data_IF_415609024901
#
_entry.id   IF_415609024901
#
_cell.length_a   1.000
_cell.length_b   1.000
_cell.length_c   1.000
_cell.angle_alpha   90.00
_cell.angle_beta   90.00
_cell.angle_gamma   90.00
#
_symmetry.space_group_name_H-M   'P 1'
#
loop_
_entity.id
_entity.type
_entity.pdbx_description
1 polymer ?
#
# COMPACT_ATOMS: atom_id res chain seq x y z
N UNK A 1 4.82 26.98 20.90
CA UNK A 1 4.99 26.38 19.86
C UNK A 1 6.12 25.96 20.14
N UNK A 2 5.85 24.52 20.30
CA UNK A 2 6.79 23.56 21.26
C UNK A 2 8.33 23.34 20.09
N UNK A 3 9.20 23.63 20.63
CA UNK A 3 10.72 23.46 20.04
C UNK A 3 11.20 21.72 19.65
N UNK A 4 11.13 22.08 18.45
CA UNK A 4 11.09 20.54 17.78
C UNK A 4 12.65 20.66 17.22
N UNK A 5 13.45 19.01 17.34
CA UNK A 5 14.73 18.87 16.32
C UNK A 5 14.21 17.95 15.63
N UNK A 6 14.68 17.54 14.58
CA UNK A 6 14.24 16.63 13.41
C UNK A 6 15.41 16.18 12.52
N UNK A 7 15.46 15.16 11.84
CA UNK A 7 16.24 14.73 10.60
C UNK A 7 15.65 13.46 10.17
N UNK A 8 16.19 13.42 8.68
CA UNK A 8 15.94 12.48 8.25
C UNK A 8 16.83 11.60 7.28
N UNK A 9 16.54 10.20 7.22
CA UNK A 9 17.74 9.51 6.02
C UNK A 9 16.78 8.64 5.45
N UNK A 10 17.45 8.29 4.28
CA UNK A 10 16.36 7.49 3.43
C UNK A 10 17.23 6.46 2.54
N UNK A 11 16.89 5.71 2.08
CA UNK A 11 18.09 4.43 1.03
C UNK A 11 17.52 3.64 0.19
N UNK A 12 17.69 3.33 -0.84
CA UNK A 12 16.68 2.58 -1.26
C UNK A 12 16.74 1.24 -1.14
N UNK A 13 17.57 0.73 0.03
CA UNK A 13 17.95 -0.65 0.13
C UNK A 13 19.02 -1.38 -0.79
N UNK A 14 19.17 -3.00 -0.41
CA UNK A 14 20.42 -3.32 -0.82
C UNK A 14 19.34 -4.12 -2.33
N UNK A 15 18.00 -4.19 -1.84
CA UNK A 15 17.54 -5.65 -2.89
C UNK A 15 16.75 -4.29 -4.25
N UNK A 16 16.51 -3.09 -3.90
CA UNK A 16 15.45 -2.59 -4.63
C UNK A 16 16.59 -1.25 -6.20
N UNK A 17 16.00 -0.62 -7.40
CA UNK A 17 16.91 0.10 -8.00
C UNK A 17 16.51 1.25 -7.98
N UNK A 18 15.15 1.13 -7.41
CA UNK A 18 15.03 2.68 -7.18
C UNK A 18 14.43 2.80 -5.84
N UNK A 19 14.03 4.22 -5.40
CA UNK A 19 13.41 4.61 -4.00
C UNK A 19 12.31 5.01 -4.23
N UNK A 20 11.14 4.44 -4.28
CA UNK A 20 9.79 4.83 -4.30
C UNK A 20 9.16 5.63 -2.98
N UNK A 21 10.09 5.50 -2.29
CA UNK A 21 10.13 6.40 -0.83
C UNK A 21 9.78 7.93 -0.84
N UNK A 22 9.04 8.65 -0.32
CA UNK A 22 9.08 10.07 -0.09
C UNK A 22 8.99 9.95 1.34
N UNK A 23 9.55 11.37 1.56
CA UNK A 23 9.14 11.80 3.19
C UNK A 23 9.14 13.51 3.42
N UNK A 24 8.87 14.02 4.40
CA UNK A 24 8.57 15.72 4.74
C UNK A 24 9.04 15.78 5.64
N UNK A 25 10.05 16.53 6.49
CA UNK A 25 10.64 17.32 7.71
C UNK A 25 10.70 18.95 7.60
N UNK A 26 9.68 19.03 7.84
CA UNK A 26 10.20 20.77 8.11
C UNK A 26 9.38 21.02 9.03
N UNK A 27 9.94 22.12 9.64
CA UNK A 27 8.99 23.11 11.02
C UNK A 27 7.79 22.87 11.17
N UNK A 28 7.13 21.53 12.81
CA UNK A 28 5.99 21.27 12.56
C UNK A 28 5.28 20.29 11.72
N UNK A 29 5.97 19.89 10.70
CA UNK A 29 5.43 18.96 9.52
C UNK A 29 6.27 18.09 8.93
N UNK A 30 5.70 16.50 9.63
CA UNK A 30 6.55 15.39 9.36
C UNK A 30 5.65 14.49 9.00
N UNK A 31 5.89 13.61 7.71
CA UNK A 31 5.67 12.80 6.86
C UNK A 31 6.80 11.60 6.00
N UNK A 32 5.82 10.37 5.75
CA UNK A 32 6.99 9.36 5.51
C UNK A 32 5.62 8.79 4.47
N UNK A 33 5.90 8.60 3.36
CA UNK A 33 5.17 7.84 1.80
C UNK A 33 5.48 7.19 1.15
N UNK A 34 5.26 5.72 1.30
CA UNK A 34 6.15 4.75 0.57
C UNK A 34 5.20 4.01 -0.17
N UNK A 35 6.00 4.22 -1.86
CA UNK A 35 5.18 4.33 -3.04
C UNK A 35 5.16 2.79 -3.64
N UNK A 36 4.09 1.94 -3.44
CA UNK A 36 3.53 0.82 -4.47
C UNK A 36 3.49 1.44 -5.55
N UNK A 37 3.88 -0.05 -6.82
CA UNK A 37 3.84 0.31 -8.21
C UNK A 37 4.50 -1.09 -8.56
N UNK A 38 5.52 -1.31 -7.98
CA UNK A 38 6.31 -2.83 -8.77
C UNK A 38 7.05 -2.76 -9.91
N UNK A 39 6.39 -1.79 -10.89
CA UNK A 39 6.61 -1.65 -12.27
C UNK A 39 5.43 0.07 -12.60
N UNK A 40 5.02 1.05 -11.85
CA UNK A 40 3.82 1.57 -11.68
C UNK A 40 4.30 2.49 -10.60
N UNK A 41 4.56 3.81 -11.79
CA UNK A 41 4.72 4.95 -10.66
C UNK A 41 4.57 4.87 -9.50
N UNK A 42 5.32 4.38 -8.55
CA UNK A 42 5.33 4.31 -7.23
C UNK A 42 5.47 5.57 -6.15
N UNK A 43 6.72 6.00 -6.95
CA UNK A 43 7.78 6.92 -6.78
C UNK A 43 6.72 8.42 -7.32
N UNK A 44 6.08 8.11 -8.41
CA UNK A 44 5.03 9.74 -8.20
C UNK A 44 3.94 9.44 -7.74
N UNK A 45 2.92 8.94 -6.67
CA UNK A 45 2.28 8.90 -5.78
C UNK A 45 2.89 8.87 -4.34
N UNK A 46 3.77 8.99 -3.87
CA UNK A 46 4.42 9.19 -2.42
C UNK A 46 4.94 10.79 -2.84
N UNK A 47 5.49 10.89 -3.99
CA UNK A 47 6.11 12.70 -4.08
C UNK A 47 4.91 13.19 -4.46
N UNK A 48 3.16 13.46 -5.15
CA UNK A 48 2.05 13.61 -4.97
C UNK A 48 2.24 14.14 -3.52
N UNK A 49 2.06 12.88 -3.00
CA UNK A 49 1.59 13.20 -1.28
C UNK A 49 2.26 14.05 -0.40
N UNK A 50 3.49 13.94 -0.33
CA UNK A 50 4.02 14.73 0.33
C UNK A 50 4.50 16.41 -0.16
N UNK A 51 3.95 16.57 -1.36
CA UNK A 51 4.41 17.75 -2.03
C UNK A 51 2.98 18.79 -1.36
N UNK A 52 1.71 17.54 -1.65
CA UNK A 52 0.66 18.59 -1.48
C UNK A 52 0.44 18.74 0.06
N UNK A 53 1.12 17.67 1.23
CA UNK A 53 1.17 17.98 2.90
C UNK A 53 1.92 19.16 3.02
N UNK A 54 2.98 19.30 1.95
CA UNK A 54 4.32 20.01 2.33
C UNK A 54 3.24 22.03 1.93
N UNK A 55 2.77 21.80 0.55
CA UNK A 55 2.35 22.82 0.34
C UNK A 55 1.24 23.92 1.11
N UNK A 56 0.58 22.83 1.88
CA UNK A 56 -1.06 23.45 2.29
C UNK A 56 -0.56 23.42 3.79
N UNK A 57 0.47 22.54 4.24
CA UNK A 57 0.37 22.42 5.71
C UNK A 57 1.80 23.63 6.28
N UNK A 58 2.64 23.40 5.15
CA UNK A 58 4.19 23.97 5.25
C UNK A 58 4.19 25.62 5.03
N UNK A 59 3.47 26.41 4.65
CA UNK A 59 2.96 27.39 4.14
C UNK A 59 2.95 28.36 5.34
N UNK A 60 2.68 27.90 6.68
CA UNK A 60 1.85 28.88 7.63
C UNK A 60 3.49 29.93 8.02
N UNK A 61 4.84 30.06 7.07
CA UNK A 61 5.98 30.20 8.18
C UNK A 61 6.39 31.04 7.06
N UNK A 62 6.38 30.88 5.44
CA UNK A 62 6.85 31.36 4.10
C UNK A 62 6.46 32.91 3.60
N UNK A 63 6.23 34.38 5.37
CA UNK A 63 6.27 35.31 4.53
C UNK A 63 7.38 35.90 5.54
N UNK A 64 8.33 36.72 4.70
CA UNK A 64 9.20 37.98 4.84
C UNK A 64 10.89 37.27 5.01
N UNK A 65 11.15 37.08 3.75
CA UNK A 65 12.35 37.81 3.20
C UNK A 65 12.63 37.73 1.68
N UNK A 66 12.07 38.93 1.41
CA UNK A 66 12.51 39.76 0.10
C UNK A 66 13.30 41.00 0.11
N UNK A 67 14.56 41.03 0.79
CA UNK A 67 15.44 42.55 0.36
C UNK A 67 15.36 42.20 -1.02
N UNK A 68 14.90 43.61 -1.33
CA UNK A 68 16.08 44.43 -2.32
C UNK A 68 14.88 45.85 -2.22
N UNK A 69 15.92 46.96 -2.47
CA UNK A 69 16.87 48.03 -1.81
C UNK A 69 15.92 49.62 -2.08
N UNK A 70 16.07 50.51 -1.30
CA UNK A 70 16.29 52.07 -1.19
C UNK A 70 16.30 52.40 -2.84
N UNK A 71 14.96 53.35 -3.62
CA UNK A 71 15.35 53.87 -4.05
C UNK A 71 14.77 55.13 -3.76
N UNK A 72 15.49 56.64 -3.48
CA UNK A 72 14.83 57.84 -3.13
C UNK A 72 14.26 58.51 -4.76
N UNK A 73 13.03 58.65 -5.00
CA UNK A 73 13.24 60.33 -5.11
C UNK A 73 11.79 60.85 -4.89
N UNK A 74 11.55 62.34 -4.71
CA UNK A 74 10.36 62.88 -4.23
C UNK A 74 9.85 63.22 -5.07
N UNK A 75 8.51 63.87 -5.41
CA UNK A 75 7.99 64.85 -6.11
C UNK A 75 6.86 64.87 -5.25
N UNK A 76 6.44 66.50 -4.86
CA UNK A 76 5.39 66.97 -4.58
C UNK A 76 4.23 67.15 -5.11
N UNK A 77 2.87 67.56 -5.02
CA UNK A 77 1.53 68.56 -5.16
C UNK A 77 1.20 68.14 -4.43
N UNK A 78 0.31 69.34 -3.66
CA UNK A 78 -0.44 69.88 -2.82
C UNK A 78 -2.13 69.36 -3.30
N UNK A 79 -3.47 69.04 -2.42
CA UNK A 79 -4.33 69.90 -2.65
C UNK A 79 -5.56 69.29 -1.55
N UNK A 80 -6.05 69.97 -1.06
CA UNK A 80 -6.80 69.21 0.17
C UNK A 80 -8.18 69.28 0.05
N UNK A 81 -8.82 68.29 0.44
CA UNK A 81 -9.89 67.55 1.40
C UNK A 81 -11.40 67.87 0.47
N UNK A 82 -12.72 67.55 0.47
CA UNK A 82 -13.08 66.64 2.22
C UNK A 82 -14.45 65.43 1.42
N UNK A 83 -14.15 64.56 2.88
CA UNK A 83 -15.52 63.42 3.09
C UNK A 83 -16.20 63.27 2.21
N UNK A 84 -16.11 61.28 2.21
CA UNK A 84 -17.31 60.63 2.13
C UNK A 84 -16.93 59.89 3.30
N UNK A 85 -18.31 59.73 4.12
CA UNK A 85 -18.63 58.49 4.59
C UNK A 85 -18.20 56.91 4.33
N UNK A 86 -17.44 56.09 4.68
CA UNK A 86 -17.06 55.01 4.16
C UNK A 86 -17.13 53.89 5.25
N UNK A 87 -17.43 52.59 4.84
CA UNK A 87 -18.09 51.93 6.42
C UNK A 87 -16.87 51.63 6.93
N UNK A 88 -16.56 51.52 8.36
CA UNK A 88 -15.66 50.69 8.89
C UNK A 88 -16.10 49.39 9.34
N UNK A 89 -15.69 48.61 8.39
CA UNK A 89 -15.67 47.04 8.26
C UNK A 89 -14.10 46.92 8.07
N UNK A 90 -13.93 46.13 9.85
CA UNK A 90 -12.86 45.90 10.34
C UNK A 90 -11.97 44.72 9.37
N UNK A 91 -11.87 45.14 8.68
CA UNK A 91 -11.22 43.99 8.02
C UNK A 91 -9.87 43.65 8.69
N UNK A 92 -9.01 43.24 10.08
CA UNK A 92 -8.31 42.49 10.24
C UNK A 92 -7.50 41.68 9.47
N UNK A 93 -6.54 41.67 8.96
CA UNK A 93 -6.06 40.28 8.21
C UNK A 93 -6.42 39.25 9.26
N UNK A 94 -7.48 38.14 8.41
CA UNK A 94 -7.36 36.75 8.80
C UNK A 94 -6.02 36.23 9.27
N UNK A 95 -5.84 36.24 10.96
CA UNK A 95 -4.41 35.58 11.36
C UNK A 95 -4.60 34.39 10.32
N UNK A 96 -3.11 33.46 9.55
CA UNK A 96 -3.28 32.59 8.90
C UNK A 96 -4.00 31.83 9.92
N UNK A 97 -5.30 30.65 9.22
CA UNK A 97 -5.71 29.73 9.52
C UNK A 97 -4.92 28.80 10.34
N UNK A 98 -4.75 28.25 11.37
CA UNK A 98 -3.95 27.52 12.22
C UNK A 98 -4.03 26.23 11.36
N UNK A 99 -3.73 25.14 11.36
CA UNK A 99 -3.44 23.49 10.64
C UNK A 99 -4.21 22.98 12.20
N UNK A 100 -5.54 22.52 11.55
CA UNK A 100 -6.22 21.43 12.32
C UNK A 100 -5.73 19.85 12.13
N UNK A 101 -6.19 19.16 12.49
CA UNK A 101 -6.41 17.61 12.32
C UNK A 101 -7.24 17.66 11.22
N UNK A 102 -8.43 17.90 10.94
CA UNK A 102 -9.13 18.31 9.93
C UNK A 102 -8.72 18.65 8.73
N UNK A 103 -7.84 20.02 8.96
CA UNK A 103 -7.03 20.48 7.78
C UNK A 103 -6.08 19.12 7.24
N UNK A 104 -5.32 18.40 8.28
CA UNK A 104 -4.52 17.38 7.86
C UNK A 104 -5.07 15.98 6.83
N UNK A 105 -6.41 15.79 7.58
CA UNK A 105 -6.90 14.76 6.43
C UNK A 105 -8.00 15.41 5.74
N UNK A 106 -7.91 16.39 5.31
CA UNK A 106 -8.47 16.93 4.23
C UNK A 106 -7.58 16.77 3.12
N UNK A 107 -6.33 17.44 3.31
CA UNK A 107 -5.22 17.11 2.57
C UNK A 107 -4.40 15.91 2.57
N UNK A 108 -4.67 15.05 3.05
CA UNK A 108 -4.52 13.27 2.42
C UNK A 108 -5.58 12.80 1.65
N UNK A 109 -6.72 13.06 2.05
CA UNK A 109 -8.01 12.89 0.98
C UNK A 109 -8.18 13.56 -0.54
N UNK A 110 -6.99 14.85 -0.04
CA UNK A 110 -6.95 15.59 -1.66
C UNK A 110 -6.39 14.59 -2.57
N UNK A 111 -4.84 14.42 -1.35
CA UNK A 111 -3.64 13.62 -2.65
C UNK A 111 -4.87 12.29 -3.02
N UNK A 112 -4.98 11.87 -2.20
CA UNK A 112 -5.76 10.52 -2.90
C UNK A 112 -6.47 10.68 -4.19
N UNK A 113 -7.34 11.51 -4.13
CA UNK A 113 -8.03 12.24 -5.48
C UNK A 113 -7.40 12.50 -6.75
N UNK A 114 -6.03 13.30 -6.17
CA UNK A 114 -4.49 13.94 -7.31
C UNK A 114 -4.17 12.60 -7.91
N UNK A 115 -4.28 11.58 -7.20
CA UNK A 115 -3.12 10.36 -7.64
C UNK A 115 -4.15 9.67 -8.71
N UNK A 116 -5.31 9.21 -8.29
CA UNK A 116 -6.40 8.88 -8.82
C UNK A 116 -6.62 9.61 -10.08
N UNK A 117 -6.48 11.12 -10.20
CA UNK A 117 -6.50 11.44 -11.53
C UNK A 117 -5.45 11.25 -12.29
N UNK A 118 -4.16 11.51 -11.78
CA UNK A 118 -2.82 11.42 -11.90
C UNK A 118 -2.74 9.71 -12.98
N UNK A 119 -3.34 8.76 -12.21
CA UNK A 119 -3.17 7.45 -12.80
C UNK A 119 -4.54 7.76 -13.72
N UNK A 120 -5.33 8.00 -14.19
CA UNK A 120 -6.47 8.09 -14.85
C UNK A 120 -5.86 8.77 -16.02
N UNK A 121 -4.96 9.95 -16.39
CA UNK A 121 -4.70 10.41 -17.79
C UNK A 121 -2.88 9.90 -18.16
N UNK A 122 -2.61 8.95 -17.48
CA UNK A 122 -1.32 8.78 -17.93
C UNK A 122 -1.69 6.91 -17.94
N UNK A 123 -1.79 6.11 -18.72
CA UNK A 123 -1.55 5.27 -18.82
C UNK A 123 -0.29 4.05 -17.83
N UNK A 124 1.10 4.73 -17.83
CA UNK A 124 1.94 4.50 -17.28
C UNK A 124 2.42 4.63 -15.76
N UNK A 125 0.80 5.11 -14.92
CA UNK A 125 1.17 5.55 -13.99
C UNK A 125 -0.58 4.74 -13.22
N UNK A 126 -1.08 3.92 -14.20
CA UNK A 126 -2.61 3.54 -14.37
C UNK A 126 -2.33 2.41 -12.56
N UNK A 127 -2.79 2.59 -11.61
CA UNK A 127 -2.59 1.41 -10.67
C UNK A 127 -1.58 2.08 -9.74
N UNK A 128 -1.17 3.14 -9.50
CA UNK A 128 0.01 3.82 -8.62
C UNK A 128 -0.33 4.27 -7.49
N UNK A 129 -0.03 3.96 -6.29
CA UNK A 129 -0.34 3.97 -5.01
C UNK A 129 0.55 4.18 -3.70
N UNK A 130 0.45 4.85 -2.70
CA UNK A 130 1.35 5.11 -1.59
C UNK A 130 0.66 4.98 -0.51
N UNK A 131 1.22 4.56 0.75
CA UNK A 131 1.19 4.56 2.03
C UNK A 131 1.29 6.34 2.24
N UNK A 132 0.69 6.57 3.44
CA UNK A 132 1.13 7.55 4.11
C UNK A 132 1.30 7.59 5.58
N UNK A 133 1.61 8.16 6.22
CA UNK A 133 1.80 8.65 7.62
C UNK A 133 2.39 9.74 8.11
N UNK A 134 1.74 10.61 9.34
CA UNK A 134 2.30 12.10 9.54
C UNK A 134 1.88 12.26 10.34
N UNK A 135 2.53 13.33 11.18
CA UNK A 135 2.37 14.14 12.46
C UNK A 135 3.25 15.27 12.08
N UNK A 136 1.86 16.36 12.51
CA UNK A 136 2.02 17.55 12.20
C UNK A 136 1.80 18.08 13.51
N UNK A 137 2.39 19.30 13.69
CA UNK A 137 1.48 20.32 14.98
C UNK A 137 0.51 20.63 14.37
N UNK A 138 -0.67 20.24 15.14
CA UNK A 138 -2.24 21.13 14.86
C UNK A 138 -2.54 22.12 16.33
N UNK A 139 -3.74 22.78 15.80
CA UNK A 139 -4.28 23.71 16.51
C UNK A 139 -5.32 23.24 16.86
N UNK A 140 -6.02 22.20 18.51
CA UNK A 140 -7.17 21.81 19.03
C UNK A 140 -7.64 22.71 20.28
N UNK A 141 -9.17 22.99 19.37
CA UNK A 141 -9.75 24.04 20.19
C UNK A 141 -10.04 24.46 21.99
N UNK A 142 -9.24 22.86 22.29
CA UNK A 142 -9.46 22.42 23.69
C UNK A 142 -8.11 22.66 24.26
N UNK A 143 -7.29 21.75 24.10
CA UNK A 143 -5.54 21.53 23.86
C UNK A 143 -4.71 22.85 23.56
N UNK A 144 -5.36 23.70 22.56
CA UNK A 144 -4.19 24.18 21.85
C UNK A 144 -3.25 23.48 20.95
N UNK A 145 -1.68 23.67 21.02
CA UNK A 145 -0.88 23.09 20.20
C UNK A 145 -0.97 21.61 20.78
N UNK A 146 -1.14 20.60 19.51
CA UNK A 146 -1.04 19.44 19.89
C UNK A 146 -0.52 19.11 18.53
N UNK A 147 -0.09 17.40 18.83
CA UNK A 147 0.35 16.76 17.42
C UNK A 147 -0.96 16.03 17.01
N UNK A 148 -1.01 16.13 15.56
CA UNK A 148 -2.15 15.77 15.02
C UNK A 148 -0.98 14.12 14.18
N UNK A 149 -2.05 13.13 14.38
CA UNK A 149 -1.25 11.72 14.26
C UNK A 149 -2.45 11.68 12.72
N UNK A 150 -2.07 10.88 11.48
CA UNK A 150 -3.19 10.54 10.38
C UNK A 150 -2.45 9.73 9.35
N UNK A 151 -2.73 8.53 9.46
CA UNK A 151 -1.84 6.96 8.98
C UNK A 151 -3.05 6.62 7.96
N UNK A 152 -2.17 5.98 6.97
CA UNK A 152 -3.21 5.03 5.95
C UNK A 152 -2.17 4.16 5.57
N UNK A 153 -1.98 3.15 5.30
CA UNK A 153 -1.28 1.95 5.19
C UNK A 153 -0.38 1.31 6.24
N UNK A 154 0.83 0.63 5.81
CA UNK A 154 1.74 -0.34 7.01
C UNK A 154 2.69 0.65 7.52
N UNK A 155 3.20 1.82 6.62
CA UNK A 155 3.67 2.93 7.15
C UNK A 155 3.69 3.22 8.78
N UNK A 156 4.75 3.84 9.56
CA UNK A 156 4.70 3.31 11.09
C UNK A 156 4.85 4.97 11.66
N UNK A 157 4.02 4.90 12.95
CA UNK A 157 4.75 6.07 14.07
C UNK A 157 5.44 5.69 15.22
N UNK A 158 6.17 5.39 15.75
CA UNK A 158 6.56 5.21 17.08
C UNK A 158 6.50 6.68 18.01
N UNK A 159 6.94 6.57 19.35
CA UNK A 159 6.72 7.04 20.22
C UNK A 159 8.00 6.48 21.24
N UNK A 160 9.11 6.49 21.82
CA UNK A 160 9.70 6.76 22.73
C UNK A 160 9.57 7.52 23.22
N UNK A 161 9.29 7.09 24.89
CA UNK A 161 9.35 7.77 25.99
C UNK A 161 9.81 7.09 26.86
N UNK A 162 11.16 7.57 28.07
CA UNK A 162 11.42 7.22 29.25
C UNK A 162 11.89 5.74 28.75
N UNK A 163 13.03 5.78 27.59
CA UNK A 163 13.45 4.94 26.42
C UNK A 163 12.38 3.71 26.38
N UNK A 164 11.08 3.71 26.10
CA UNK A 164 10.12 2.96 26.18
C UNK A 164 9.65 3.01 24.80
N UNK A 165 10.30 2.02 23.90
CA UNK A 165 9.41 2.29 22.30
C UNK A 165 8.05 1.95 22.27
N UNK A 166 7.02 2.64 21.78
CA UNK A 166 5.76 2.36 21.41
C UNK A 166 5.07 2.81 20.36
N UNK A 167 4.91 1.65 19.60
CA UNK A 167 4.15 2.20 17.76
C UNK A 167 2.57 2.84 18.36
N UNK A 168 2.25 4.06 17.46
CA UNK A 168 1.45 4.65 17.99
C UNK A 168 0.66 4.41 17.01
N UNK A 169 0.54 4.13 15.34
CA UNK A 169 -0.14 3.82 14.16
C UNK A 169 -0.54 2.17 13.93
N UNK A 170 -1.67 2.00 13.63
CA UNK A 170 -2.05 0.92 13.16
C UNK A 170 -1.63 -0.12 11.69
N UNK A 171 -0.92 -1.00 11.48
CA UNK A 171 -0.96 -0.90 10.42
C UNK A 171 -2.15 -1.88 9.15
N UNK A 172 -2.64 -1.04 8.17
CA UNK A 172 -3.48 -1.24 7.46
C UNK A 172 -3.13 -2.55 6.90
N UNK A 173 -2.64 -3.83 7.42
CA UNK A 173 -2.56 -5.16 6.63
C UNK A 173 -2.90 -6.32 6.99
N UNK A 174 -3.05 -6.75 5.72
CA UNK A 174 -3.84 -8.37 6.34
C UNK A 174 -3.46 -8.97 7.40
N UNK A 175 -2.07 -9.06 7.74
CA UNK A 175 -1.26 -9.87 8.88
C UNK A 175 -2.10 -9.13 10.01
N UNK A 176 -2.34 -7.76 9.90
CA UNK A 176 -2.77 -6.74 10.98
C UNK A 176 -4.29 -7.47 11.47
N UNK A 177 -4.37 -8.00 10.34
CA UNK A 177 -6.33 -7.90 10.37
C UNK A 177 -6.09 -9.55 11.07
N UNK A 178 -5.20 -10.16 10.33
CA UNK A 178 -5.57 -11.89 11.68
C UNK A 178 -4.65 -11.30 13.18
N UNK A 179 -3.83 -10.72 13.18
CA UNK A 179 -3.67 -10.11 14.83
C UNK A 179 -4.66 -9.88 15.15
N UNK A 180 -5.33 -8.76 14.80
CA UNK A 180 -6.36 -8.52 15.42
C UNK A 180 -7.63 -8.98 15.82
N UNK A 181 -8.01 -10.29 15.25
CA UNK A 181 -8.22 -11.41 15.18
C UNK A 181 -8.35 -12.09 15.94
N UNK A 182 -6.66 -12.31 16.86
CA UNK A 182 -6.46 -13.30 17.10
C UNK A 182 -5.61 -14.73 16.57
N UNK A 183 -5.90 -14.58 15.41
CA UNK A 183 -5.65 -15.52 14.28
C UNK A 183 -4.23 -16.40 14.34
N UNK A 184 -3.40 -15.16 14.78
CA UNK A 184 -1.52 -15.32 14.32
C UNK A 184 -1.32 -14.47 15.41
N UNK A 185 -0.10 -14.36 16.17
CA UNK A 185 0.74 -13.13 17.21
C UNK A 185 1.02 -12.53 16.45
N UNK A 186 1.98 -11.48 16.80
CA UNK A 186 2.64 -10.08 16.34
C UNK A 186 3.80 -10.80 15.71
N UNK A 187 4.76 -11.94 16.63
CA UNK A 187 5.82 -12.20 15.76
C UNK A 187 5.74 -12.99 14.28
N UNK A 188 4.81 -14.14 15.08
CA UNK A 188 4.48 -15.07 13.68
C UNK A 188 3.72 -14.03 12.32
N UNK A 189 3.33 -13.28 12.42
CA UNK A 189 2.61 -11.71 11.75
C UNK A 189 4.44 -11.43 10.58
N UNK A 190 5.39 -11.21 11.50
CA UNK A 190 6.58 -10.84 10.48
C UNK A 190 7.09 -12.11 9.93
N UNK A 191 6.67 -13.56 10.25
CA UNK A 191 7.32 -14.06 9.01
C UNK A 191 6.06 -14.78 8.08
N UNK A 192 5.23 -14.01 7.90
CA UNK A 192 3.90 -14.40 7.20
C UNK A 192 4.20 -14.46 5.43
N UNK A 193 3.48 -15.54 5.11
CA UNK A 193 3.99 -15.46 3.74
C UNK A 193 3.35 -14.19 2.63
N UNK A 194 2.29 -13.64 3.43
CA UNK A 194 1.36 -12.82 2.83
C UNK A 194 1.66 -11.20 3.63
N UNK A 195 2.91 -10.61 4.25
CA UNK A 195 3.04 -9.95 5.42
C UNK A 195 2.81 -8.58 4.62
N UNK A 196 3.46 -8.40 3.32
CA UNK A 196 3.21 -7.58 2.03
C UNK A 196 2.32 -7.24 1.61
N UNK A 197 0.61 -7.43 2.43
CA UNK A 197 -0.43 -6.83 1.22
C UNK A 197 -0.71 -6.05 2.30
N UNK A 198 -1.13 -4.96 1.42
CA UNK A 198 -1.55 -3.79 2.17
C UNK A 198 -3.40 -3.63 2.09
N UNK A 199 -3.84 -3.77 3.08
CA UNK A 199 -5.44 -3.38 3.05
C UNK A 199 -5.56 -2.09 2.75
N UNK A 200 -4.90 -0.80 3.21
CA UNK A 200 -5.52 0.35 2.40
C UNK A 200 -4.73 1.15 1.95
N UNK A 201 -4.42 2.06 0.97
CA UNK A 201 -3.41 3.01 0.51
C UNK A 201 -3.89 4.08 -0.33
N UNK A 202 -3.63 5.01 -0.38
CA UNK A 202 -4.12 6.22 -1.42
C UNK A 202 -3.71 5.93 -3.18
N UNK A 203 -4.79 6.23 -3.58
CA UNK A 203 -4.52 5.98 -5.10
C UNK A 203 -5.33 4.95 -5.91
N UNK A 204 -5.58 3.88 -4.57
CA UNK A 204 -6.84 2.64 -5.01
C UNK A 204 -7.67 2.86 -5.56
N UNK A 205 -8.67 3.63 -4.18
CA UNK A 205 -9.60 3.54 -3.67
C UNK A 205 -10.31 4.46 -3.72
N UNK A 206 -11.53 4.94 -4.95
CA UNK A 206 -12.26 6.57 -4.73
C UNK A 206 -12.47 7.43 -3.52
N UNK A 207 -12.46 6.64 -2.65
CA UNK A 207 -12.64 7.41 -0.85
C UNK A 207 -11.76 6.31 -0.41
N UNK A 208 -10.98 6.81 0.34
CA UNK A 208 -10.09 6.17 1.65
C UNK A 208 -10.16 6.55 3.18
N UNK A 209 -10.58 5.79 3.79
CA UNK A 209 -10.51 5.97 5.40
C UNK A 209 -9.22 6.59 6.22
N UNK A 210 -8.70 7.53 6.49
CA UNK A 210 -8.09 8.11 7.25
C UNK A 210 -7.99 7.53 8.61
N UNK A 211 -7.06 6.79 9.34
CA UNK A 211 -7.16 7.00 10.36
C UNK A 211 -6.14 8.10 11.06
N UNK A 212 -7.03 8.44 12.02
CA UNK A 212 -6.07 10.29 12.27
C UNK A 212 -6.89 10.34 14.10
N UNK A 213 -6.16 10.50 15.03
CA UNK A 213 -6.33 11.04 16.50
C UNK A 213 -5.14 12.76 16.51
N UNK A 214 -5.22 13.07 17.92
CA UNK A 214 -4.42 14.33 18.47
C UNK A 214 -3.55 13.45 19.90
N UNK A 215 -2.11 14.12 19.68
CA UNK A 215 -1.06 13.56 20.82
C UNK A 215 -0.63 14.76 21.39
N UNK A 216 -0.77 14.78 23.08
CA UNK A 216 0.20 15.99 23.60
C UNK A 216 1.18 15.97 22.88
N UNK A 217 2.19 17.29 22.92
CA UNK A 217 3.25 17.41 22.89
C UNK A 217 4.48 17.08 23.75
N UNK A 218 5.12 15.97 24.63
CA UNK A 218 5.21 16.12 25.74
C UNK A 218 6.99 16.22 25.50
N UNK A 219 7.25 16.82 26.57
CA UNK A 219 9.06 17.01 26.69
C UNK A 219 9.74 15.78 26.72
N UNK A 220 11.04 15.91 25.61
CA UNK A 220 11.46 14.29 26.03
C UNK A 220 10.91 13.65 24.81
N UNK A 221 10.27 13.43 24.52
CA UNK A 221 9.51 11.95 23.99
C UNK A 221 10.14 12.41 21.98
N UNK A 222 10.50 11.04 21.79
CA UNK A 222 11.01 11.41 20.66
C UNK A 222 10.64 10.25 19.17
N UNK A 223 9.43 11.01 18.55
CA UNK A 223 8.92 10.08 17.48
C UNK A 223 10.07 9.87 16.33
N UNK A 224 9.80 8.47 15.89
CA UNK A 224 10.25 7.76 14.80
C UNK A 224 8.88 7.39 13.41
N UNK A 225 9.05 8.37 12.14
CA UNK A 225 7.96 7.77 11.54
C UNK A 225 8.89 6.75 10.24
N UNK A 226 8.64 5.58 10.25
CA UNK A 226 9.08 4.92 8.79
C UNK A 226 8.20 4.27 7.97
N UNK A 227 9.09 4.07 6.82
CA UNK A 227 7.88 2.86 5.89
C UNK A 227 8.50 1.50 6.54
N UNK A 228 8.01 1.25 5.69
CA UNK A 228 7.75 -0.78 5.89
C UNK A 228 9.31 -1.13 6.21
N UNK A 229 9.90 -0.28 5.37
CA UNK A 229 11.53 -1.25 4.70
C UNK A 229 12.07 -1.20 6.21
N UNK A 230 12.25 -0.08 7.23
CA UNK A 230 12.56 0.18 8.54
C UNK A 230 12.03 -1.22 9.12
N UNK A 231 10.45 -1.32 9.37
CA UNK A 231 10.16 -1.85 10.67
C UNK A 231 9.73 -3.72 10.11
N UNK A 232 10.22 -3.96 8.61
CA UNK A 232 9.91 -5.32 8.27
C UNK A 232 11.56 -6.06 8.63
N UNK A 233 12.47 -5.63 8.55
CA UNK A 233 14.06 -5.35 8.77
C UNK A 233 14.82 -5.17 9.62
N UNK A 234 14.30 -4.58 10.57
CA UNK A 234 14.70 -3.73 12.41
C UNK A 234 13.28 -4.34 13.07
N UNK A 235 13.70 -5.01 14.10
CA UNK A 235 13.02 -5.44 15.21
C UNK A 235 12.98 -4.13 16.26
N UNK A 236 11.77 -3.84 16.91
CA UNK A 236 11.77 -2.75 17.70
C UNK A 236 12.69 -2.71 19.00
N UNK A 237 13.29 -3.75 19.39
CA UNK A 237 14.67 -3.98 20.30
C UNK A 237 15.54 -2.89 19.75
N UNK A 238 15.89 -3.11 18.12
CA UNK A 238 17.29 -3.03 17.13
C UNK A 238 17.03 -1.18 17.14
N UNK A 239 15.66 -1.20 16.70
CA UNK A 239 15.50 0.46 17.10
C UNK A 239 15.69 1.15 18.31
N UNK A 240 15.25 0.56 19.22
CA UNK A 240 15.32 1.25 20.67
C UNK A 240 16.90 1.28 20.77
N UNK A 241 17.75 0.54 20.37
CA UNK A 241 19.15 0.45 20.45
C UNK A 241 19.53 1.68 19.65
N UNK A 242 19.22 1.55 18.12
CA UNK A 242 19.45 2.78 17.74
C UNK A 242 19.49 4.25 18.12
N UNK A 243 18.13 4.25 18.59
CA UNK A 243 17.83 5.49 19.04
C UNK A 243 18.57 5.97 20.27
N UNK A 244 18.90 5.02 21.55
CA UNK A 244 19.63 4.78 22.43
C UNK A 244 21.06 5.22 22.64
N UNK A 245 21.28 4.77 21.09
CA UNK A 245 22.77 5.24 20.92
C UNK A 245 23.29 6.52 20.81
N UNK A 246 21.97 7.21 20.20
CA UNK A 246 22.58 8.62 19.51
C UNK A 246 21.09 9.51 20.40
N UNK A 247 21.35 9.74 21.56
CA UNK A 247 20.01 10.56 22.39
C UNK A 247 19.86 11.72 22.36
N UNK A 248 21.35 12.37 21.48
CA UNK A 248 20.51 14.09 21.38
C UNK A 248 20.91 14.09 19.56
N UNK A 249 21.22 13.38 18.76
CA UNK A 249 21.65 13.27 17.57
C UNK A 249 20.68 12.27 16.45
N UNK A 250 19.26 12.91 16.28
CA UNK A 250 18.43 12.76 15.39
C UNK A 250 18.96 12.43 14.21
N UNK A 251 20.12 12.74 13.30
CA UNK A 251 20.47 12.52 12.11
C UNK A 251 21.20 11.45 12.25
N UNK A 252 22.10 11.16 13.24
CA UNK A 252 22.58 9.90 13.45
C UNK A 252 22.20 8.28 13.98
N UNK A 253 20.80 8.84 14.44
CA UNK A 253 19.81 8.36 14.89
C UNK A 253 19.08 7.28 13.39
N UNK A 254 18.58 7.81 12.81
CA UNK A 254 17.88 8.07 11.42
C UNK A 254 18.85 7.11 10.61
N UNK A 255 20.40 7.41 10.34
CA UNK A 255 20.96 6.64 9.58
C UNK A 255 21.49 5.43 10.50
N UNK A 256 21.60 5.49 11.92
CA UNK A 256 21.99 4.23 12.34
C UNK A 256 20.45 3.14 11.85
N UNK A 257 19.28 3.47 12.06
CA UNK A 257 18.01 2.94 12.26
C UNK A 257 18.06 2.06 10.16
N UNK A 258 18.43 3.15 9.57
CA UNK A 258 18.55 2.61 8.27
C UNK A 258 20.03 1.42 8.04
N UNK A 259 21.10 1.70 8.87
CA UNK A 259 21.90 0.73 8.65
C UNK A 259 21.66 -0.38 9.74
N UNK A 260 20.89 -0.45 10.52
CA UNK A 260 20.06 -1.52 11.06
C UNK A 260 19.29 -2.44 10.27
N UNK A 261 18.38 -1.78 9.46
CA UNK A 261 17.10 -2.43 8.58
C UNK A 261 18.29 -3.01 7.10
N UNK A 262 19.13 -2.27 6.82
CA UNK A 262 20.04 -2.57 5.60
C UNK A 262 21.05 -4.11 6.29
N UNK A 263 21.33 -4.02 7.33
CA UNK A 263 21.68 -5.06 7.93
C UNK A 263 21.41 -6.71 7.71
N UNK A 264 19.82 -5.82 8.52
CA UNK A 264 18.58 -6.79 8.43
C UNK A 264 18.28 -7.92 7.29
N UNK A 265 18.73 -7.11 6.66
CA UNK A 265 18.36 -7.37 4.72
C UNK A 265 18.30 -6.58 3.70
N UNK A 266 17.50 -5.10 4.16
CA UNK A 266 17.40 -4.37 3.10
C UNK A 266 16.82 -4.50 2.00
N UNK A 267 15.67 -5.44 1.93
CA UNK A 267 15.19 -5.76 0.53
C UNK A 267 14.04 -4.94 0.22
N UNK A 268 13.79 -3.40 0.92
CA UNK A 268 13.06 -2.58 0.80
C UNK A 268 14.07 -1.67 0.55
N UNK A 269 12.87 -0.30 0.22
CA UNK A 269 13.33 1.25 0.28
C UNK A 269 13.30 1.45 1.97
N UNK A 270 14.09 2.67 2.10
CA UNK A 270 13.94 2.27 4.00
C UNK A 270 14.35 3.64 3.91
N UNK A 271 12.37 4.35 4.54
CA UNK A 271 12.97 6.02 5.01
C UNK A 271 11.99 6.34 6.77
N UNK A 272 13.44 7.00 7.52
CA UNK A 272 12.98 7.07 8.53
C UNK A 272 13.24 8.73 9.18
N UNK A 273 12.35 9.31 9.41
CA UNK A 273 12.35 10.55 10.13
C UNK A 273 12.34 10.53 11.73
N UNK A 274 13.11 10.82 12.15
CA UNK A 274 13.15 11.30 13.74
C UNK A 274 12.97 12.92 14.08
N UNK A 275 11.90 12.87 14.99
CA UNK A 275 11.86 14.10 15.57
C UNK A 275 11.53 14.18 17.11
N UNK A 276 12.63 15.11 17.91
CA UNK A 276 12.44 15.01 19.08
C UNK A 276 12.11 16.55 19.80
N UNK A 277 11.16 16.22 20.50
CA UNK A 277 10.32 17.23 21.31
C UNK A 277 11.06 17.72 21.97
N UNK A 278 11.72 19.01 22.27
CA UNK A 278 13.03 20.08 23.19
C UNK A 278 12.18 20.48 24.37
N UNK A 279 10.64 21.38 23.87
CA UNK A 279 10.03 21.80 24.73
C UNK A 279 8.63 21.47 24.22
N UNK A 280 7.96 21.29 25.51
CA UNK A 280 6.31 20.52 25.50
C UNK A 280 5.94 20.28 27.02
N UNK A 281 4.59 19.87 27.05
CA UNK A 281 4.18 19.32 28.84
C UNK A 281 4.93 18.60 29.08
N UNK A 282 4.83 18.59 30.46
CA UNK A 282 5.51 18.17 31.61
C UNK A 282 5.53 16.78 31.17
N UNK A 283 6.15 15.64 31.42
CA UNK A 283 5.99 14.35 31.51
C UNK A 283 5.84 13.61 32.17
N UNK A 284 4.73 12.66 31.63
CA UNK A 284 4.46 11.91 33.26
C UNK A 284 5.58 11.03 33.81
N UNK A 285 5.11 10.54 35.03
CA UNK A 285 5.62 9.81 35.99
C UNK A 285 6.33 8.49 35.05
N UNK A 286 7.62 8.14 34.99
CA UNK A 286 8.15 7.25 34.08
C UNK A 286 7.63 5.44 34.89
N UNK A 287 7.03 5.68 35.93
CA UNK A 287 6.44 4.55 36.15
C UNK A 287 5.23 4.29 35.58
N UNK A 288 4.18 5.32 35.55
CA UNK A 288 3.20 5.02 34.98
C UNK A 288 3.43 4.81 33.09
N UNK A 289 2.36 3.60 32.32
CA UNK A 289 2.59 3.28 31.76
C UNK A 289 2.48 4.14 30.32
N UNK A 290 2.44 3.83 28.98
CA UNK A 290 2.56 5.23 28.22
C UNK A 290 1.17 4.60 27.48
N UNK A 291 0.34 5.20 28.22
CA UNK A 291 -1.12 5.43 27.57
C UNK A 291 -1.61 5.97 26.32
N UNK A 292 -1.23 4.93 25.08
CA UNK A 292 -1.60 5.27 23.71
C UNK A 292 -3.10 4.46 23.75
N UNK A 293 -3.89 4.83 23.89
CA UNK A 293 -5.37 4.30 23.25
C UNK A 293 -5.79 5.47 21.98
N UNK A 294 -5.44 4.95 21.15
CA UNK A 294 -6.20 5.27 19.73
C UNK A 294 -7.37 5.37 19.60
N UNK A 295 -7.55 6.84 20.12
CA UNK A 295 -8.96 7.26 19.62
C UNK A 295 -10.08 7.23 18.80
N UNK A 296 -10.51 5.90 18.55
CA UNK A 296 -11.10 5.90 17.04
C UNK A 296 -12.69 6.24 17.25
N UNK A 297 -13.30 7.28 15.93
CA UNK A 297 -14.19 8.04 15.71
C UNK A 297 -15.43 7.00 16.02
N UNK A 298 -15.64 5.89 16.28
CA UNK A 298 -16.74 4.90 16.21
C UNK A 298 -17.83 5.02 17.20
N UNK A 299 -18.39 5.88 18.14
CA UNK A 299 -18.96 5.84 19.07
C UNK A 299 -20.45 6.41 19.03
N UNK A 300 -20.58 7.26 17.37
CA UNK A 300 -21.89 8.10 17.23
C UNK A 300 -22.69 7.36 15.67
N UNK A 301 -23.77 6.25 15.96
CA UNK A 301 -24.55 5.83 15.79
C UNK A 301 -26.02 5.71 16.47
N UNK A 302 -27.26 6.23 16.53
CA UNK A 302 -28.05 7.06 17.33
C UNK A 302 -29.28 6.45 18.04
N UNK A 303 -30.05 6.44 18.86
CA UNK A 303 -30.80 5.29 20.04
C UNK A 303 -31.82 5.37 19.18
N UNK A 304 -32.00 3.50 19.76
CA UNK A 304 -33.19 3.08 19.29
C UNK A 304 -33.89 1.68 20.20
N UNK A 305 -35.06 2.90 20.94
CA UNK A 305 -36.13 2.07 21.20
C UNK A 305 -35.88 1.48 23.07
N UNK A 306 -36.61 1.89 23.85
CA UNK A 306 -36.90 1.62 25.16
C UNK A 306 -37.59 -0.09 24.78
N UNK A 307 -37.58 -0.89 25.86
CA UNK A 307 -38.67 -1.76 26.57
C UNK A 307 -38.24 -2.12 28.19
N UNK A 308 -38.69 -1.74 28.99
CA UNK A 308 -38.88 -1.56 30.50
C UNK A 308 -39.56 -2.51 30.29
N UNK A 309 -39.50 -3.81 30.74
CA UNK A 309 -40.15 -4.86 31.75
C UNK A 309 -39.55 -5.09 33.12
N UNK A 310 -40.25 -5.01 34.33
CA UNK A 310 -40.60 -5.37 35.32
C UNK A 310 -40.97 -6.47 36.30
N UNK A 311 -39.79 -7.01 36.89
CA UNK A 311 -40.59 -8.10 38.06
C UNK A 311 -39.78 -8.83 39.36
N UNK A 312 -39.02 -7.98 40.35
CA UNK A 312 -38.56 -8.27 41.57
C UNK A 312 -39.62 -9.85 42.38
N UNK A 313 -39.25 -10.43 43.08
CA UNK A 313 -38.08 -10.28 44.18
C UNK A 313 -38.30 -11.83 45.44
N UNK A 314 -38.21 -11.30 46.85
CA UNK A 314 -38.02 -12.53 47.63
C UNK A 314 -36.72 -13.53 47.66
N UNK A 315 -36.16 -14.07 48.97
CA UNK A 315 -36.60 -13.66 50.43
C UNK A 315 -35.07 -13.56 51.28
N UNK A 316 -35.25 -13.03 52.27
CA UNK A 316 -34.43 -13.09 53.80
C UNK A 316 -33.76 -14.33 54.29
N UNK A 317 -32.64 -14.71 54.83
CA UNK A 317 -32.82 -14.74 56.45
C UNK A 317 -31.42 -14.56 56.60
N UNK A 318 -31.32 -14.00 57.99
CA UNK A 318 -30.70 -14.43 59.49
C UNK A 318 -29.07 -14.06 59.62
N UNK A 319 -28.83 -12.89 60.27
CA UNK A 319 -28.08 -12.39 61.48
C UNK A 319 -28.23 -13.59 62.23
N UNK A 320 -27.13 -13.76 63.62
CA UNK A 320 -26.47 -12.69 64.37
C UNK A 320 -25.20 -12.93 64.92
N UNK A 321 -24.03 -11.45 65.03
CA UNK A 321 -23.66 -11.48 66.72
C UNK A 321 -22.09 -12.15 66.70
N UNK A 322 -21.11 -10.64 67.25
CA UNK A 322 -20.06 -10.69 67.69
C UNK A 322 -18.84 -11.24 67.34
N UNK A 323 -17.52 -10.90 67.67
CA UNK A 323 -16.91 -10.17 68.45
C UNK A 323 -15.94 -9.43 68.07
N UNK A 324 -15.00 -8.52 68.56
CA UNK A 324 -14.33 -7.64 68.69
C UNK A 324 -12.59 -7.87 67.77
N UNK A 325 -12.12 -6.78 66.36
CA UNK A 325 -10.77 -6.68 66.47
C UNK A 325 -9.77 -7.37 65.87
N UNK A 326 -8.63 -7.17 65.66
CA UNK A 326 -8.17 -5.43 65.01
C UNK A 326 -8.12 -5.73 63.35
N UNK A 327 -7.67 -4.10 62.83
CA UNK A 327 -8.00 -3.94 60.91
C UNK A 327 -6.70 -4.31 60.91
N UNK A 328 -6.87 -4.97 60.02
CA UNK A 328 -5.66 -5.68 58.76
C UNK A 328 -6.18 -5.06 57.21
N UNK A 329 -5.19 -4.15 56.59
CA UNK A 329 -6.01 -3.39 55.51
C UNK A 329 -5.28 -4.77 54.32
N UNK A 330 -6.20 -5.40 53.55
CA UNK A 330 -6.36 -6.12 52.78
C UNK A 330 -6.02 -5.61 51.45
N UNK A 331 -5.01 -6.33 50.50
CA UNK A 331 -5.31 -5.09 48.94
C UNK A 331 -6.04 -5.47 48.61
N UNK A 332 -6.94 -4.45 47.60
CA UNK A 332 -8.32 -4.25 46.47
C UNK A 332 -8.23 -6.08 45.63
N UNK A 333 -10.00 -5.75 46.02
CA UNK A 333 -9.73 -7.35 45.34
C UNK A 333 -10.08 -6.80 43.42
N UNK A 334 -9.66 -7.50 42.42
CA UNK A 334 -9.91 -7.82 41.10
C UNK A 334 -11.62 -7.43 40.86
N UNK A 335 -11.72 -6.97 39.54
CA UNK A 335 -12.95 -6.57 39.26
C UNK A 335 -13.85 -7.93 39.15
N UNK A 336 -15.45 -8.24 39.22
CA UNK A 336 -15.84 -9.00 38.99
C UNK A 336 -16.00 -9.72 37.71
N UNK A 337 -15.69 -10.63 37.54
CA UNK A 337 -15.78 -11.36 36.27
C UNK A 337 -17.34 -11.71 35.54
N UNK A 338 -17.96 -10.87 34.73
CA UNK A 338 -19.14 -11.60 34.57
C UNK A 338 -19.02 -12.72 33.45
N UNK A 339 -19.94 -14.18 33.91
CA UNK A 339 -19.70 -15.16 33.14
C UNK A 339 -20.73 -14.84 31.86
N UNK A 340 -19.80 -15.44 30.67
CA UNK A 340 -20.69 -15.19 29.98
C UNK A 340 -21.02 -16.50 29.65
N UNK A 341 -22.23 -16.99 29.68
CA UNK A 341 -23.42 -18.08 29.44
C UNK A 341 -25.07 -17.70 28.54
N UNK A 342 -25.03 -18.03 27.81
CA UNK A 342 -24.93 -19.04 26.55
C UNK A 342 -25.38 -18.15 25.64
N UNK A 343 -25.22 -18.47 24.15
CA UNK A 343 -25.66 -19.67 23.00
C UNK A 343 -25.03 -20.02 22.13
N UNK A 344 -24.81 -21.15 21.30
CA UNK A 344 -24.13 -21.72 20.10
C UNK A 344 -25.43 -21.01 18.88
N UNK A 345 -25.89 -20.19 19.21
CA UNK A 345 -27.11 -20.03 17.45
C UNK A 345 -26.41 -18.64 16.95
N UNK A 346 -25.36 -18.08 17.41
CA UNK A 346 -24.94 -17.18 16.47
C UNK A 346 -23.45 -18.25 15.67
N UNK A 347 -23.18 -18.89 16.06
CA UNK A 347 -21.97 -20.10 15.36
C UNK A 347 -22.68 -20.67 15.01
N UNK A 348 -23.79 -21.37 14.19
CA UNK A 348 -24.35 -21.98 13.17
C UNK A 348 -24.80 -20.96 12.47
N UNK A 349 -25.16 -19.42 12.89
CA UNK A 349 -25.53 -18.57 11.13
C UNK A 349 -24.31 -18.33 10.97
N UNK A 350 -23.31 -18.10 11.56
CA UNK A 350 -21.64 -18.08 10.70
C UNK A 350 -21.24 -19.28 9.86
N UNK A 351 -21.53 -20.88 10.47
CA UNK A 351 -21.35 -21.92 9.49
C UNK A 351 -22.41 -22.22 8.69
N UNK A 352 -23.30 -21.37 8.39
CA UNK A 352 -24.33 -21.77 7.02
C UNK A 352 -23.88 -20.11 6.41
N UNK A 353 -23.68 -19.42 6.43
CA UNK A 353 -23.26 -18.50 6.05
C UNK A 353 -21.77 -18.73 4.82
N UNK A 354 -20.75 -19.16 5.48
CA UNK A 354 -19.17 -19.72 5.27
C UNK A 354 -19.78 -20.58 4.51
N UNK A 355 -20.80 -21.73 4.72
CA UNK A 355 -21.40 -23.08 3.64
C UNK A 355 -21.74 -22.15 2.59
N UNK A 356 -22.77 -21.11 2.39
CA UNK A 356 -22.99 -21.03 1.13
C UNK A 356 -22.16 -20.15 0.17
N UNK A 357 -21.16 -19.32 1.15
CA UNK A 357 -19.59 -18.60 0.33
C UNK A 357 -19.33 -19.84 -0.49
N UNK A 358 -18.84 -20.67 0.37
CA UNK A 358 -17.98 -22.28 -0.15
C UNK A 358 -18.47 -22.71 -1.04
N UNK A 359 -19.89 -23.01 -0.92
CA UNK A 359 -21.15 -23.59 -2.30
C UNK A 359 -21.13 -22.68 -3.31
N UNK A 360 -21.18 -21.46 -3.13
CA UNK A 360 -21.00 -20.86 -4.31
C UNK A 360 -19.69 -20.40 -4.77
N UNK A 361 -18.58 -20.46 -4.03
CA UNK A 361 -17.49 -20.46 -5.08
C UNK A 361 -17.09 -22.20 -5.57
N UNK A 362 -17.61 -22.77 -4.77
CA UNK A 362 -17.64 -24.28 -5.49
C UNK A 362 -18.36 -24.47 -6.99
N UNK A 363 -19.92 -23.59 -7.07
CA UNK A 363 -20.25 -23.80 -7.85
C UNK A 363 -19.96 -23.31 -9.21
N UNK A 364 -18.95 -21.64 -8.84
CA UNK A 364 -18.45 -20.79 -9.62
C UNK A 364 -17.36 -21.33 -10.40
N UNK A 365 -16.41 -21.92 -9.60
CA UNK A 365 -15.53 -23.03 -10.05
C UNK A 365 -15.73 -24.33 -11.26
N UNK A 366 -16.78 -24.81 -10.83
CA UNK A 366 -17.85 -25.68 -11.32
C UNK A 366 -17.84 -25.25 -12.52
N UNK A 367 -18.25 -23.87 -12.90
CA UNK A 367 -18.95 -23.17 -13.83
C UNK A 367 -17.86 -22.51 -14.84
N UNK A 368 -17.01 -22.28 -13.78
CA UNK A 368 -15.42 -21.32 -14.98
C UNK A 368 -14.95 -22.46 -15.65
N UNK A 369 -14.61 -23.90 -15.38
CA UNK A 369 -14.43 -24.93 -16.05
C UNK A 369 -14.94 -25.51 -17.62
N UNK A 370 -15.92 -25.09 -17.75
CA UNK A 370 -16.73 -25.48 -18.45
C UNK A 370 -16.65 -24.31 -20.13
N UNK A 371 -16.19 -25.43 -20.64
CA UNK A 371 -15.96 -24.87 -22.14
C UNK A 371 -14.37 -25.04 -22.62
N UNK A 372 -14.16 -25.20 -23.91
CA UNK A 372 -13.14 -25.32 -24.65
C UNK A 372 -12.80 -23.91 -26.21
N UNK A 373 -11.83 -23.47 -26.18
CA UNK A 373 -11.72 -22.39 -26.92
C UNK A 373 -10.60 -22.67 -27.94
N UNK A 374 -10.06 -22.22 -29.24
CA UNK A 374 -9.46 -22.56 -29.91
C UNK A 374 -8.39 -20.84 -29.93
N UNK A 375 -6.87 -21.35 -29.80
CA UNK A 375 -6.03 -20.13 -30.17
C UNK A 375 -4.58 -20.25 -30.31
N UNK A 376 -3.93 -19.17 -30.31
CA UNK A 376 -2.37 -19.25 -30.17
C UNK A 376 -1.70 -19.30 -28.69
N UNK A 377 -1.17 -20.65 -28.97
CA UNK A 377 0.21 -20.64 -27.45
C UNK A 377 1.14 -19.64 -27.71
N UNK A 378 2.35 -19.65 -26.56
CA UNK A 378 3.50 -18.73 -26.74
C UNK A 378 4.43 -19.05 -27.84
N UNK A 379 3.98 -20.07 -28.67
CA UNK A 379 5.09 -20.17 -29.69
C UNK A 379 4.35 -19.82 -31.29
N UNK A 380 2.82 -19.31 -31.10
CA UNK A 380 2.22 -18.98 -32.50
C UNK A 380 1.48 -20.49 -32.71
N UNK A 381 1.24 -21.37 -31.88
CA UNK A 381 0.64 -22.83 -33.02
C UNK A 381 -0.58 -22.38 -32.09
N UNK A 382 -1.45 -23.02 -33.17
CA UNK A 382 -2.91 -23.28 -32.70
C UNK A 382 -2.63 -24.54 -31.41
N UNK A 383 -3.73 -24.00 -31.32
CA UNK A 383 -3.95 -24.89 -29.44
C UNK A 383 -4.85 -24.64 -29.24
N UNK A 384 -5.66 -25.88 -28.48
CA UNK A 384 -6.92 -25.95 -27.73
C UNK A 384 -6.72 -25.98 -26.35
N UNK A 385 -7.49 -24.96 -25.84
CA UNK A 385 -7.57 -24.25 -24.35
C UNK A 385 -8.89 -24.60 -23.76
N UNK A 386 -8.44 -25.58 -22.50
CA UNK A 386 -9.95 -25.70 -21.44
C UNK A 386 -9.67 -24.53 -20.31
N UNK A 387 -11.02 -24.16 -20.29
CA UNK A 387 -11.27 -23.08 -19.18
C UNK A 387 -11.36 -21.19 -19.77
N UNK A 388 -11.54 -20.79 -18.86
CA UNK A 388 -11.97 -19.35 -19.12
C UNK A 388 -10.36 -18.59 -18.42
N UNK A 389 -9.71 -17.25 -19.12
CA UNK A 389 -8.62 -16.41 -18.23
C UNK A 389 -9.66 -15.58 -17.78
N UNK A 390 -9.60 -15.59 -16.18
CA UNK A 390 -10.27 -15.03 -15.30
C UNK A 390 -9.53 -15.26 -13.65
N UNK A 391 -9.22 -13.34 -13.87
CA UNK A 391 -8.60 -12.83 -12.44
C UNK A 391 -7.34 -13.65 -11.81
N UNK A 392 -7.18 -14.86 -11.51
CA UNK A 392 -7.04 -16.14 -10.72
C UNK A 392 -6.52 -17.31 -11.35
N UNK A 393 -7.32 -17.51 -12.73
CA UNK A 393 -7.30 -19.10 -13.44
C UNK A 393 -6.80 -18.41 -14.75
N UNK A 394 -5.22 -19.56 -15.23
CA UNK A 394 -4.97 -19.84 -16.02
C UNK A 394 -5.57 -20.89 -17.18
N UNK A 395 -5.55 -20.72 -18.53
CA UNK A 395 -6.55 -21.73 -19.08
C UNK A 395 -5.39 -22.66 -19.16
N UNK A 396 -5.72 -24.26 -19.40
CA UNK A 396 -5.19 -25.06 -19.26
C UNK A 396 -4.76 -25.56 -21.10
N UNK A 397 -3.58 -25.59 -21.41
CA UNK A 397 -3.35 -26.19 -23.07
C UNK A 397 -3.77 -27.49 -22.84
N UNK A 398 -4.28 -27.58 -23.19
CA UNK A 398 -4.56 -29.75 -23.85
C UNK A 398 -4.17 -30.40 -24.89
N UNK A 399 -3.89 -29.55 -25.44
CA UNK A 399 -3.63 -29.99 -26.73
C UNK A 399 -2.80 -29.63 -28.17
N UNK A 400 -1.71 -28.82 -28.04
CA UNK A 400 -1.19 -28.47 -29.47
C UNK A 400 -1.78 -28.86 -31.11
N UNK A 401 -2.47 -28.43 -32.09
CA UNK A 401 -2.38 -28.86 -33.14
C UNK A 401 -1.51 -29.04 -34.40
N UNK A 402 -0.78 -28.67 -34.20
CA UNK A 402 0.92 -28.44 -34.67
C UNK A 402 0.82 -27.64 -36.04
N UNK A 403 0.34 -26.67 -35.99
CA UNK A 403 -0.16 -25.62 -37.33
C UNK A 403 0.54 -24.18 -36.43
N UNK A 404 1.26 -23.54 -37.31
CA UNK A 404 1.64 -22.30 -36.73
C UNK A 404 1.27 -21.80 -37.26
N UNK A 405 1.26 -19.89 -36.99
CA UNK A 405 -0.06 -18.71 -37.43
C UNK A 405 1.09 -18.57 -38.66
N UNK A 406 2.14 -18.98 -39.09
CA UNK A 406 2.81 -18.92 -40.40
C UNK A 406 2.39 -19.73 -41.14
N UNK A 407 1.26 -20.59 -41.17
CA UNK A 407 0.97 -21.40 -42.40
C UNK A 407 -0.35 -21.31 -43.03
N UNK A 408 -1.48 -20.50 -41.67
CA UNK A 408 -2.85 -20.11 -42.03
C UNK A 408 -2.80 -19.15 -43.24
N UNK A 409 -4.21 -18.58 -43.90
CA UNK A 409 -4.77 -17.85 -44.42
C UNK A 409 -5.15 -16.80 -43.56
N UNK A 410 -5.25 -15.07 -44.08
CA UNK A 410 -5.61 -14.40 -43.44
C UNK A 410 -7.21 -14.71 -42.35
N UNK A 411 -8.15 -15.35 -43.51
CA UNK A 411 -9.22 -15.63 -42.80
C UNK A 411 -9.09 -16.67 -41.54
N UNK A 412 -8.63 -17.70 -41.82
CA UNK A 412 -8.20 -18.47 -40.74
C UNK A 412 -7.82 -18.06 -39.33
N UNK A 413 -6.54 -17.21 -39.56
CA UNK A 413 -5.96 -15.85 -38.43
C UNK A 413 -7.10 -15.65 -37.91
N UNK A 414 -8.46 -15.05 -38.41
CA UNK A 414 -9.16 -14.00 -37.87
C UNK A 414 -10.32 -15.15 -37.05
N UNK A 415 -10.51 -16.29 -37.55
CA UNK A 415 -11.13 -17.53 -36.86
C UNK A 415 -10.55 -17.44 -35.54
N UNK A 416 -9.85 -17.75 -35.52
CA UNK A 416 -8.69 -18.58 -33.93
C UNK A 416 -9.09 -17.53 -33.30
N UNK A 417 -8.39 -16.11 -34.10
CA UNK A 417 -8.09 -14.52 -32.96
C UNK A 417 -10.31 -14.47 -32.08
N UNK A 418 -10.55 -14.93 -32.91
CA UNK A 418 -12.28 -15.17 -32.16
C UNK A 418 -12.42 -15.50 -30.93
N UNK A 419 -11.18 -16.52 -31.31
CA UNK A 419 -11.70 -17.16 -29.61
C UNK A 419 -12.73 -18.07 -29.40
N UNK A 420 -13.76 -18.26 -30.69
CA UNK A 420 -14.77 -18.98 -30.76
C UNK A 420 -14.86 -20.21 -29.57
N UNK A 421 -16.19 -20.47 -29.00
CA UNK A 421 -16.77 -21.15 -28.21
C UNK A 421 -16.95 -22.92 -28.15
N UNK A 422 -16.93 -23.44 -27.78
CA UNK A 422 -17.17 -25.07 -27.94
C UNK A 422 -17.77 -25.74 -26.39
N UNK A 423 -18.13 -26.09 -26.59
CA UNK A 423 -19.18 -27.38 -25.42
C UNK A 423 -18.52 -28.47 -25.92
N UNK A 424 -17.89 -28.77 -25.75
CA UNK A 424 -16.77 -30.21 -26.43
C UNK A 424 -15.34 -30.02 -26.83
N UNK A 425 -14.17 -31.16 -26.07
CA UNK A 425 -12.92 -31.00 -26.50
C UNK A 425 -12.82 -31.26 -28.22
N UNK A 426 -13.54 -32.81 -28.12
CA UNK A 426 -13.82 -33.14 -29.82
C UNK A 426 -14.50 -31.95 -30.59
N UNK A 427 -15.59 -31.06 -30.35
CA UNK A 427 -15.73 -30.41 -31.50
C UNK A 427 -14.51 -29.21 -32.02
N UNK A 428 -14.13 -28.48 -30.41
CA UNK A 428 -12.89 -27.67 -30.70
C UNK A 428 -12.08 -28.31 -31.44
N UNK A 429 -11.83 -29.47 -31.53
CA UNK A 429 -10.30 -30.41 -32.23
C UNK A 429 -11.09 -30.15 -34.01
N UNK A 430 -12.08 -30.54 -34.09
CA UNK A 430 -12.79 -30.50 -35.17
C UNK A 430 -13.04 -29.63 -35.95
N UNK A 431 -12.88 -28.40 -35.10
CA UNK A 431 -13.01 -26.83 -35.67
C UNK A 431 -11.74 -26.42 -35.85
N UNK A 432 -10.87 -26.80 -34.94
CA UNK A 432 -9.20 -26.42 -35.52
C UNK A 432 -8.58 -26.91 -36.22
N UNK A 433 -9.30 -28.22 -36.60
CA UNK A 433 -8.99 -29.28 -38.24
C UNK A 433 -9.66 -29.00 -39.29
N UNK A 434 -11.14 -28.18 -38.82
CA UNK A 434 -11.07 -27.59 -39.99
C UNK A 434 -10.74 -26.20 -41.03
N UNK A 435 -9.89 -25.77 -39.63
CA UNK A 435 -9.24 -24.21 -40.20
C UNK A 435 -7.65 -25.05 -40.64
N UNK A 436 -7.36 -25.86 -40.48
CA UNK A 436 -5.77 -26.23 -41.34
C UNK A 436 -6.28 -26.56 -42.47
N UNK A 437 -5.97 -25.86 -43.66
CA UNK A 437 -5.77 -26.28 -45.12
C UNK A 437 -5.46 -27.58 -45.17
N UNK A 438 -6.68 -28.58 -45.61
CA UNK A 438 -6.32 -29.46 -46.20
C UNK A 438 -5.30 -29.31 -47.31
N UNK A 439 -4.09 -29.96 -47.08
CA UNK A 439 -2.64 -30.18 -48.22
C UNK A 439 -3.10 -31.38 -49.25
N UNK A 440 -3.54 -30.29 -50.24
CA UNK A 440 -3.24 -30.83 -51.48
C UNK A 440 -2.48 -32.16 -51.74
N UNK A 441 -2.20 -33.32 -51.73
CA UNK A 441 -1.27 -34.08 -52.10
C UNK A 441 -1.48 -33.76 -53.68
N UNK A 442 -0.06 -32.99 -53.80
CA UNK A 442 0.56 -33.01 -54.85
C UNK A 442 1.17 -33.75 -55.26
N UNK A 443 0.77 -35.43 -56.22
CA UNK A 443 1.59 -36.59 -56.46
C UNK A 443 2.35 -35.78 -57.39
N UNK A 444 3.80 -35.84 -57.18
CA UNK A 444 4.79 -35.32 -58.10
C UNK A 444 5.50 -36.71 -58.86
N UNK A 445 4.50 -36.31 -60.22
CA UNK A 445 4.65 -37.15 -61.37
C UNK A 445 6.34 -36.84 -61.33
N UNK A 446 7.37 -38.18 -61.41
CA UNK A 446 8.10 -37.74 -61.89
C UNK A 446 8.53 -38.09 -63.47
N UNK A 447 8.92 -36.87 -64.17
CA UNK A 447 9.07 -36.87 -65.43
C UNK A 447 10.67 -36.96 -65.67
N UNK A 448 11.32 -38.14 -65.78
CA UNK A 448 12.62 -38.31 -66.20
C UNK A 448 12.86 -37.29 -67.51
N UNK A 449 13.86 -36.30 -67.42
CA UNK A 449 14.55 -35.81 -68.88
C UNK A 449 15.92 -35.98 -68.80
N UNK A 450 16.33 -36.91 -69.80
CA UNK A 450 17.62 -37.29 -70.03
C UNK A 450 18.40 -36.02 -70.95
N UNK A 451 19.21 -35.34 -69.95
CA UNK A 451 20.13 -34.57 -70.64
C UNK A 451 21.06 -35.32 -71.05
N UNK A 452 21.30 -35.45 -72.20
CA UNK A 452 22.32 -36.09 -73.14
C UNK A 452 23.96 -35.02 -72.83
N UNK A 453 24.61 -35.73 -72.10
CA UNK A 453 26.18 -34.44 -72.58
C UNK A 453 27.04 -34.77 -73.52
N UNK A 454 27.23 -33.90 -74.62
CA UNK A 454 28.34 -34.42 -75.61
C UNK A 454 29.23 -33.54 -75.20
N UNK A 455 30.36 -34.98 -74.99
CA UNK A 455 31.83 -34.31 -74.58
C UNK A 455 32.82 -34.97 -76.10
N UNK A 456 33.10 -33.40 -76.70
CA UNK A 456 34.42 -33.67 -77.79
C UNK A 456 35.53 -33.30 -77.37
N UNK A 457 35.90 -34.66 -77.92
CA UNK A 457 37.81 -34.69 -77.62
C UNK A 457 38.02 -34.55 -78.91
N UNK A 458 39.41 -33.77 -79.08
CA UNK A 458 39.81 -33.65 -80.35
C UNK A 458 40.65 -34.77 -80.55
N UNK A 459 40.70 -34.63 -82.47
CA UNK A 459 41.03 -35.78 -83.22
C UNK A 459 42.58 -35.49 -83.35
N UNK A 460 44.11 -36.00 -83.53
CA UNK A 460 45.32 -35.48 -83.93
C UNK A 460 45.61 -36.72 -84.35
N UNK A 461 45.80 -36.89 -85.49
CA UNK A 461 46.41 -37.97 -86.68
C UNK A 461 47.77 -38.15 -86.12
N UNK A 462 48.02 -39.45 -86.22
CA UNK A 462 49.60 -39.79 -86.40
C UNK A 462 49.54 -41.35 -87.09
N UNK A 463 50.22 -41.87 -88.03
CA UNK A 463 50.29 -42.64 -88.92
C UNK A 463 50.73 -44.63 -88.77
N UNK A 464 50.42 -45.30 -88.74
CA UNK A 464 50.91 -46.66 -88.35
C UNK A 464 52.14 -47.35 -88.63
N UNK A 465 51.97 -48.57 -88.37
CA UNK A 465 52.80 -49.46 -87.30
C UNK A 465 53.74 -50.08 -87.50
N UNK A 466 54.46 -50.93 -86.41
CA UNK A 466 56.12 -51.80 -86.65
C UNK A 466 56.31 -52.59 -85.42
N UNK A 467 55.84 -53.28 -84.91
CA UNK A 467 56.73 -54.91 -84.54
C UNK A 467 57.13 -54.76 -83.26
N UNK A 468 57.24 -56.11 -82.46
CA UNK A 468 58.18 -56.63 -81.72
C UNK A 468 57.78 -56.64 -80.26
N UNK A 469 58.13 -57.75 -79.18
CA UNK A 469 58.17 -58.84 -79.26
C UNK A 469 58.55 -59.06 -77.69
N UNK A 470 57.90 -60.12 -77.13
CA UNK A 470 58.27 -61.21 -76.59
C UNK A 470 57.70 -60.80 -75.12
#
# INVERSE_FOLDING_TARGET
MAELKWAAATDPGLSRDQNEDHYLAIDGVFAVADGMGGHLAGEVASEITVNLIAERLGATDLASVEDDPIDDQAESTDDPSPSTDDDTSSDTPDEPAANTLDTLTTVIGDANTTIIASANNDPKRAGMGTTVTALAVVHDPIDGEVFGVANVGDSRIYVMRHNRLRQVTIDHSFVQELVAEGAITRDEARFHPRRNIVTRALGVESYVRIDSWTMPIIRGDRFVLCSDGLSDYATDDEITECLLAHPDDPDAAAHACVDAANRGGGGDNITVVIVDVLDGDTPPDPTEEIDIVPLWDDDDAPPSGEHQIVADPIVDDDLPTDDDAPTEVPPPAPPPRRSRTIRPLRFLAIIVLTGLILAGGALLTARARTGYYVGFDQDDTVTVFQGRNLLWFSPTAEAPVGVTRSQLDQASIALVEEQRRFDSFNTATEFAATIVPTTTTTTTTTTTTTTTTVTTVPTTATTPPTTAGN
#
